data_IF_487024055238
#
_entry.id   IF_487024055238
#
_cell.length_a   1.000
_cell.length_b   1.000
_cell.length_c   1.000
_cell.angle_alpha   90.00
_cell.angle_beta   90.00
_cell.angle_gamma   90.00
#
_symmetry.space_group_name_H-M   'P 1'
#
loop_
_entity.id
_entity.type
_entity.pdbx_description
1 polymer ?
#
# COMPACT_ATOMS: atom_id res chain seq x y z
N UNK A 1 -15.42 24.66 13.01
CA UNK A 1 -16.88 24.10 12.37
C UNK A 1 -17.34 22.70 12.42
N UNK A 2 -18.13 22.47 13.21
CA UNK A 2 -18.80 21.24 13.87
C UNK A 2 -18.70 20.06 12.89
N UNK A 3 -18.03 18.93 14.46
CA UNK A 3 -17.76 18.02 14.52
C UNK A 3 -19.14 16.99 13.97
N UNK A 4 -20.44 18.09 14.20
CA UNK A 4 -21.74 17.18 13.72
C UNK A 4 -22.45 16.90 12.73
N UNK A 5 -21.44 17.45 11.23
CA UNK A 5 -22.18 17.02 10.04
C UNK A 5 -21.52 16.35 9.18
N UNK A 6 -20.61 15.40 10.23
CA UNK A 6 -20.42 13.68 9.48
C UNK A 6 -21.63 12.74 9.37
N UNK A 7 -22.87 12.60 8.93
CA UNK A 7 -24.51 11.88 8.16
C UNK A 7 -23.33 10.44 7.73
N UNK A 8 -22.63 10.47 7.37
CA UNK A 8 -21.63 9.31 6.93
C UNK A 8 -20.90 8.75 7.75
N UNK A 9 -20.07 9.12 8.94
CA UNK A 9 -19.41 8.82 10.32
C UNK A 9 -19.81 7.48 10.75
N UNK A 10 -20.96 7.68 11.31
CA UNK A 10 -21.46 5.95 12.26
C UNK A 10 -21.86 5.23 10.83
N UNK A 11 -22.37 5.39 9.89
CA UNK A 11 -22.54 4.41 9.06
C UNK A 11 -21.99 3.71 8.60
N UNK A 12 -20.60 4.19 8.18
CA UNK A 12 -19.45 4.29 7.50
C UNK A 12 -18.38 2.98 8.33
N UNK A 13 -18.49 3.77 10.04
CA UNK A 13 -17.66 2.75 11.11
C UNK A 13 -17.99 1.68 10.96
N UNK A 14 -19.90 1.58 10.90
CA UNK A 14 -20.35 0.36 11.00
C UNK A 14 -20.14 -0.65 9.79
N UNK A 15 -20.44 -0.11 9.21
CA UNK A 15 -20.19 -1.33 7.85
C UNK A 15 -18.83 -1.37 7.56
N UNK A 16 -17.17 -0.63 7.82
CA UNK A 16 -16.34 -1.28 8.04
C UNK A 16 -15.70 -1.78 8.76
N UNK A 17 -16.82 -1.45 10.14
CA UNK A 17 -15.61 -2.76 10.70
C UNK A 17 -16.86 -4.04 11.01
N UNK A 18 -18.07 -3.74 10.51
CA UNK A 18 -18.95 -5.06 10.46
C UNK A 18 -18.72 -6.01 9.78
N UNK A 19 -17.67 -5.43 7.87
CA UNK A 19 -16.97 -6.38 7.06
C UNK A 19 -16.13 -6.71 7.54
N UNK A 20 -15.04 -6.17 7.98
CA UNK A 20 -13.72 -6.70 9.18
C UNK A 20 -13.87 -7.44 9.93
N UNK A 21 -14.77 -7.67 10.72
CA UNK A 21 -15.02 -8.51 11.79
C UNK A 21 -15.93 -9.83 10.93
N UNK A 22 -16.81 -9.72 10.08
CA UNK A 22 -16.90 -11.18 9.07
C UNK A 22 -15.57 -11.80 8.62
N UNK A 23 -14.81 -10.95 7.81
CA UNK A 23 -13.74 -11.18 7.46
C UNK A 23 -12.52 -12.12 8.32
N UNK A 24 -12.71 -11.60 9.26
CA UNK A 24 -11.74 -11.90 10.75
C UNK A 24 -12.32 -12.92 11.61
N UNK A 25 -13.37 -13.14 11.26
CA UNK A 25 -14.06 -14.72 11.67
C UNK A 25 -14.31 -15.73 10.66
N UNK A 26 -13.84 -15.05 9.51
CA UNK A 26 -14.05 -16.39 8.09
C UNK A 26 -12.22 -16.65 8.57
N UNK A 27 -10.93 -16.04 8.90
CA UNK A 27 -9.58 -16.21 8.75
C UNK A 27 -10.01 -17.43 10.03
N UNK A 28 -10.31 -16.95 11.32
CA UNK A 28 -10.55 -18.03 12.02
C UNK A 28 -11.32 -19.45 12.00
N UNK A 29 -12.00 -19.27 10.76
CA UNK A 29 -12.50 -20.94 10.38
C UNK A 29 -11.91 -21.30 9.03
N UNK A 30 -11.19 -20.66 8.66
CA UNK A 30 -9.99 -21.53 7.72
C UNK A 30 -8.53 -20.66 7.87
N UNK A 31 -7.73 -20.85 8.81
CA UNK A 31 -6.66 -20.11 8.68
C UNK A 31 -5.80 -20.88 8.28
N UNK A 32 -5.98 -22.08 7.72
CA UNK A 32 -4.73 -22.41 6.48
C UNK A 32 -4.60 -22.06 5.32
N UNK A 33 -6.20 -21.32 4.72
CA UNK A 33 -6.24 -20.91 3.87
C UNK A 33 -6.23 -19.26 3.73
N UNK A 34 -6.67 -18.86 4.71
CA UNK A 34 -7.07 -17.39 4.62
C UNK A 34 -5.89 -16.74 5.83
N UNK A 35 -4.52 -17.36 6.37
CA UNK A 35 -3.74 -16.60 7.11
C UNK A 35 -2.25 -17.16 6.84
N UNK A 36 -1.41 -15.95 6.87
CA UNK A 36 -0.23 -16.31 6.21
C UNK A 36 1.05 -16.52 7.19
N UNK A 37 1.18 -17.48 7.02
CA UNK A 37 2.28 -17.74 8.15
C UNK A 37 3.08 -16.62 8.65
N UNK A 38 3.89 -16.26 8.06
CA UNK A 38 4.25 -14.81 8.43
C UNK A 38 3.90 -14.22 9.39
N UNK A 39 2.59 -13.31 8.84
CA UNK A 39 1.82 -12.80 9.81
C UNK A 39 1.02 -13.24 11.08
N UNK A 40 1.30 -14.37 11.14
CA UNK A 40 0.38 -15.54 11.99
C UNK A 40 2.24 -15.77 13.14
N UNK A 41 3.25 -15.04 13.04
CA UNK A 41 3.84 -14.78 13.90
C UNK A 41 4.30 -13.43 14.42
N UNK A 42 3.36 -12.48 13.92
CA UNK A 42 3.30 -11.44 14.36
C UNK A 42 2.47 -10.71 15.20
N UNK A 43 1.92 -11.42 15.46
CA UNK A 43 0.22 -11.15 16.33
C UNK A 43 -0.37 -12.32 17.25
N UNK A 44 -0.87 -11.92 18.76
CA UNK A 44 -1.21 -13.43 19.18
C UNK A 44 -2.94 -13.76 18.66
N UNK A 45 -3.04 -14.64 19.06
CA UNK A 45 -4.40 -15.19 18.94
C UNK A 45 -5.45 -14.04 20.14
N UNK A 46 -5.09 -13.84 21.08
CA UNK A 46 -5.75 -12.90 22.12
C UNK A 46 -5.63 -11.63 21.44
N UNK A 47 -4.94 -10.73 20.81
CA UNK A 47 -4.68 -9.73 20.04
C UNK A 47 -6.03 -9.61 19.26
N UNK A 48 -5.84 -10.91 18.36
CA UNK A 48 -6.95 -10.82 17.23
C UNK A 48 -8.42 -10.63 17.61
N UNK A 49 -9.13 -11.94 18.77
CA UNK A 49 -9.87 -12.02 19.29
C UNK A 49 -10.16 -10.46 20.13
N UNK A 50 -9.51 -10.01 20.92
CA UNK A 50 -9.90 -8.62 21.50
C UNK A 50 -10.28 -7.65 20.11
N UNK A 51 -9.87 -7.58 19.41
CA UNK A 51 -10.13 -6.47 18.03
C UNK A 51 -10.94 -6.76 17.72
N UNK A 52 -11.48 -8.27 17.25
CA UNK A 52 -12.41 -8.71 16.84
C UNK A 52 -14.36 -8.14 18.16
N UNK A 53 -13.66 -8.57 18.98
CA UNK A 53 -14.61 -7.58 19.85
C UNK A 53 -14.93 -6.46 19.59
N UNK A 54 -13.82 -5.68 19.83
CA UNK A 54 -14.13 -4.26 19.69
C UNK A 54 -14.91 -3.87 18.71
N UNK A 55 -14.26 -4.16 17.63
CA UNK A 55 -14.95 -3.98 16.07
C UNK A 55 -16.30 -4.49 15.89
N UNK A 56 -16.71 -5.91 16.64
CA UNK A 56 -18.73 -5.73 16.46
C UNK A 56 -18.92 -5.11 17.08
N UNK A 57 -18.63 -4.42 18.60
CA UNK A 57 -19.25 -3.64 19.20
C UNK A 57 -19.32 -2.46 18.98
N UNK A 58 -18.52 -1.55 18.11
CA UNK A 58 -18.43 -0.67 17.53
C UNK A 58 -19.26 -0.81 16.29
N UNK A 59 -19.63 -1.98 15.57
CA UNK A 59 -20.08 -2.15 14.54
C UNK A 59 -22.10 -2.04 14.85
N UNK A 60 -22.16 -2.42 15.68
CA UNK A 60 -23.41 -2.91 16.36
C UNK A 60 -23.89 -1.42 17.13
N UNK A 61 -22.78 -0.92 17.64
CA UNK A 61 -23.63 0.58 18.24
C UNK A 61 -23.45 1.81 17.20
N UNK A 62 -22.08 2.05 16.34
CA UNK A 62 -22.71 2.99 14.95
C UNK A 62 -23.73 2.44 14.14
N UNK A 63 -23.89 1.61 14.40
CA UNK A 63 -25.02 1.14 13.06
C UNK A 63 -26.58 1.00 13.69
N UNK A 64 -26.51 0.94 14.99
CA UNK A 64 -27.89 1.31 15.28
C UNK A 64 -27.96 2.34 15.44
N UNK A 65 -27.09 3.50 15.91
CA UNK A 65 -27.04 4.96 16.18
C UNK A 65 -27.57 5.86 14.26
N UNK A 66 -26.49 5.04 13.41
CA UNK A 66 -26.56 5.11 12.13
C UNK A 66 -28.49 5.06 11.76
N UNK A 67 -29.04 4.14 12.04
CA UNK A 67 -30.59 3.55 11.52
C UNK A 67 -31.42 4.35 12.60
N UNK A 68 -31.14 4.89 13.66
CA UNK A 68 -32.34 5.33 14.23
C UNK A 68 -31.90 7.05 14.23
N UNK A 69 -31.03 7.51 13.71
CA UNK A 69 -30.64 8.80 12.58
C UNK A 69 -30.91 9.05 11.44
N UNK A 70 -31.41 8.02 10.86
CA UNK A 70 -31.58 7.88 9.22
C UNK A 70 -30.31 8.19 8.26
N UNK A 71 -29.52 7.77 8.96
CA UNK A 71 -28.33 8.44 8.66
C UNK A 71 -28.20 6.80 7.62
N UNK A 72 -27.98 7.21 5.78
CA UNK A 72 -27.36 6.12 5.02
C UNK A 72 -28.19 4.56 5.54
N UNK A 73 -28.89 4.20 5.39
CA UNK A 73 -29.91 3.13 6.35
C UNK A 73 -28.99 1.89 5.63
N UNK A 74 -28.63 2.09 3.89
CA UNK A 74 -28.17 0.80 3.30
C UNK A 74 -27.06 0.18 3.74
N UNK A 75 -25.90 1.49 4.21
CA UNK A 75 -24.83 1.15 4.93
C UNK A 75 -24.69 0.60 6.28
N UNK A 76 -25.59 1.09 7.41
CA UNK A 76 -25.26 1.19 8.28
C UNK A 76 -26.60 -0.32 8.56
N UNK A 77 -27.35 -0.67 7.67
CA UNK A 77 -27.71 -2.11 7.22
C UNK A 77 -26.82 -3.02 7.26
N UNK A 78 -25.90 -2.62 6.03
CA UNK A 78 -24.81 -4.06 5.62
C UNK A 78 -23.57 -4.03 6.87
N UNK A 79 -23.29 -3.10 7.50
CA UNK A 79 -22.77 -3.17 8.54
C UNK A 79 -23.24 -3.88 10.05
N UNK A 80 -24.49 -3.47 10.23
CA UNK A 80 -25.42 -4.75 11.17
C UNK A 80 -25.06 -6.11 10.77
N UNK A 81 -25.57 -6.19 9.47
CA UNK A 81 -25.51 -7.54 9.23
C UNK A 81 -24.89 -8.49 9.02
N UNK A 82 -23.80 -7.44 8.28
CA UNK A 82 -22.19 -8.20 8.67
C UNK A 82 -21.70 -8.77 9.83
N UNK A 83 -21.97 -7.71 10.92
CA UNK A 83 -21.49 -7.95 12.13
C UNK A 83 -22.51 -9.13 12.85
N UNK A 84 -23.88 -9.16 12.55
CA UNK A 84 -24.78 -10.27 12.97
C UNK A 84 -24.23 -11.72 12.56
N UNK A 85 -23.96 -11.60 11.48
CA UNK A 85 -23.22 -12.60 10.38
C UNK A 85 -21.75 -13.30 11.37
N UNK A 86 -21.53 -12.13 11.50
CA UNK A 86 -19.98 -12.35 12.18
C UNK A 86 -19.93 -13.07 13.72
N UNK A 87 -21.29 -12.96 14.55
CA UNK A 87 -21.77 -13.52 15.75
C UNK A 87 -22.22 -14.62 15.51
N UNK A 88 -23.13 -15.28 14.55
CA UNK A 88 -23.49 -16.33 14.23
C UNK A 88 -23.00 -17.71 13.80
N UNK A 89 -21.76 -16.70 13.00
CA UNK A 89 -20.43 -17.73 12.48
C UNK A 89 -19.51 -17.99 14.36
N UNK A 90 -20.22 -17.47 15.06
CA UNK A 90 -19.18 -18.10 16.39
C UNK A 90 -18.41 -16.61 17.01
N UNK A 91 -18.43 -15.67 16.21
CA UNK A 91 -17.92 -13.83 16.40
C UNK A 91 -16.60 -14.64 17.44
N UNK A 92 -15.88 -14.17 18.44
CA UNK A 92 -14.63 -14.53 19.27
C UNK A 92 -14.64 -15.83 19.67
N UNK A 93 -15.54 -16.81 19.96
CA UNK A 93 -15.59 -18.04 20.60
C UNK A 93 -15.45 -18.91 19.59
N UNK A 94 -15.23 -18.65 18.01
CA UNK A 94 -14.78 -19.40 17.12
C UNK A 94 -13.86 -20.46 17.33
N UNK A 95 -13.90 -21.99 17.60
CA UNK A 95 -13.03 -22.80 18.16
C UNK A 95 -11.61 -22.79 17.19
N UNK A 96 -10.40 -22.72 18.10
CA UNK A 96 -9.31 -22.97 17.51
C UNK A 96 -8.81 -23.82 18.19
N UNK A 97 -8.31 -24.86 17.31
CA UNK A 97 -7.67 -26.37 17.72
C UNK A 97 -6.13 -26.08 17.16
N UNK A 98 -5.44 -26.11 18.36
CA UNK A 98 -4.36 -25.48 17.89
C UNK A 98 -3.50 -26.53 16.78
N UNK A 99 -2.59 -25.69 16.19
CA UNK A 99 -1.25 -25.76 14.75
C UNK A 99 -1.98 -26.00 13.90
N UNK A 100 -2.14 -24.34 13.17
CA UNK A 100 -2.26 -24.23 11.80
C UNK A 100 -1.20 -24.92 11.00
N UNK A 101 -2.05 -26.24 10.37
CA UNK A 101 -0.83 -26.86 9.49
C UNK A 101 -0.01 -25.76 8.26
N UNK A 102 1.37 -26.31 7.72
CA UNK A 102 2.10 -25.34 6.96
C UNK A 102 1.47 -26.16 5.82
N UNK A 103 0.55 -25.04 5.09
CA UNK A 103 -0.14 -24.83 3.37
C UNK A 103 1.17 -24.25 2.58
N UNK A 104 1.30 -24.95 1.48
CA UNK A 104 2.52 -24.58 0.49
C UNK A 104 1.86 -23.27 0.24
N UNK A 105 0.47 -22.51 -0.15
CA UNK A 105 -0.29 -21.49 -0.79
C UNK A 105 -1.09 -21.06 0.70
N UNK A 106 -1.56 -20.08 1.03
CA UNK A 106 -2.42 -19.45 1.54
C UNK A 106 -2.77 -18.05 1.14
N UNK A 107 -3.50 -17.42 2.04
CA UNK A 107 -3.78 -15.66 1.20
C UNK A 107 -3.71 -14.93 2.60
N UNK A 108 -3.51 -14.11 2.05
CA UNK A 108 -3.41 -13.04 3.36
C UNK A 108 -4.02 -12.43 3.34
N UNK A 109 -5.59 -13.06 3.97
CA UNK A 109 -6.40 -11.87 4.43
C UNK A 109 -6.83 -11.53 5.52
N UNK A 110 -6.01 -12.22 6.57
CA UNK A 110 -5.51 -11.45 7.93
C UNK A 110 -4.64 -10.51 7.95
N UNK A 111 -3.82 -10.46 6.93
CA UNK A 111 -2.99 -9.14 6.53
C UNK A 111 -3.97 -8.15 6.00
N UNK A 112 -4.54 -8.31 5.05
CA UNK A 112 -5.48 -7.07 4.59
C UNK A 112 -6.18 -6.42 5.52
N UNK A 113 -6.95 -7.23 6.31
CA UNK A 113 -8.10 -6.93 7.79
C UNK A 113 -6.84 -5.88 8.57
N UNK A 114 -6.00 -6.43 9.03
CA UNK A 114 -5.10 -5.62 10.01
C UNK A 114 -4.18 -4.49 9.02
N UNK A 115 -3.77 -4.25 7.92
CA UNK A 115 -3.42 -3.41 7.27
C UNK A 115 -4.40 -2.34 6.92
N UNK A 116 -5.18 -2.57 6.41
CA UNK A 116 -6.58 -1.94 6.18
C UNK A 116 -7.38 -1.37 7.55
N UNK A 117 -7.29 -2.00 8.57
CA UNK A 117 -7.77 -1.41 9.76
C UNK A 117 -6.82 -0.45 10.38
N UNK A 118 -5.67 -0.42 10.32
CA UNK A 118 -4.69 0.63 11.17
C UNK A 118 -4.41 1.80 9.89
N UNK A 119 -4.19 1.56 8.38
CA UNK A 119 -4.26 2.21 7.89
C UNK A 119 -5.23 3.45 7.92
N UNK A 120 -6.80 2.90 7.60
CA UNK A 120 -7.59 4.08 8.19
C UNK A 120 -7.58 4.49 9.13
N UNK A 121 -7.24 3.57 10.17
CA UNK A 121 -7.04 4.30 11.67
C UNK A 121 -6.25 5.56 11.55
N UNK A 122 -4.99 5.10 10.92
CA UNK A 122 -4.09 6.38 11.41
C UNK A 122 -4.41 7.46 10.31
N UNK A 123 -4.78 6.85 8.95
CA UNK A 123 -4.56 8.37 7.54
C UNK A 123 -5.78 9.01 7.42
N UNK A 124 -7.21 8.57 7.60
CA UNK A 124 -7.79 8.90 7.62
C UNK A 124 -7.92 10.28 8.46
N UNK A 125 -7.97 10.03 10.07
CA UNK A 125 -7.85 11.27 10.75
C UNK A 125 -6.50 12.48 10.28
N UNK A 126 -5.56 11.65 10.19
CA UNK A 126 -4.31 12.55 9.59
C UNK A 126 -4.84 13.36 8.69
N UNK A 127 -5.46 12.99 7.05
CA UNK A 127 -5.38 13.45 6.62
C UNK A 127 -7.08 14.37 6.98
N UNK A 128 -7.85 14.14 7.52
CA UNK A 128 -9.29 15.09 7.73
C UNK A 128 -8.44 16.34 8.52
N UNK A 129 -7.41 16.50 8.99
CA UNK A 129 -6.63 17.28 10.24
C UNK A 129 -5.76 18.28 9.43
N UNK A 130 -5.27 17.39 8.43
CA UNK A 130 -3.60 18.04 8.00
C UNK A 130 -3.97 18.12 6.13
N UNK A 131 -5.04 18.32 5.74
CA UNK A 131 -5.45 17.74 4.20
C UNK A 131 -4.43 19.51 3.44
N UNK A 132 -4.04 18.86 2.17
CA UNK A 132 -3.42 19.43 1.57
C UNK A 132 -4.51 19.95 0.62
N UNK A 133 -5.95 19.02 0.10
CA UNK A 133 -7.32 19.91 0.11
C UNK A 133 -8.34 18.85 0.39
N UNK A 134 -9.38 19.28 1.11
CA UNK A 134 -10.65 18.41 1.41
C UNK A 134 -11.01 17.69 0.21
N UNK A 135 -10.50 16.12 0.56
CA UNK A 135 -11.46 14.82 0.03
C UNK A 135 -12.15 14.18 0.58
N UNK A 136 -12.74 13.74 0.37
CA UNK A 136 -13.88 12.94 0.85
C UNK A 136 -13.28 11.40 0.91
N UNK A 137 -13.79 10.74 2.09
CA UNK A 137 -12.97 9.48 2.31
C UNK A 137 -13.23 8.67 1.08
N UNK A 138 -14.53 8.56 0.57
CA UNK A 138 -15.20 7.74 -0.54
C UNK A 138 -14.89 8.66 -2.04
N UNK A 139 -14.42 9.24 -2.29
CA UNK A 139 -13.39 10.14 -3.53
C UNK A 139 -13.75 9.01 -4.61
N UNK A 140 -13.90 9.54 -5.80
CA UNK A 140 -13.74 8.82 -7.23
C UNK A 140 -12.54 8.11 -6.99
N UNK A 141 -12.90 6.99 -7.46
CA UNK A 141 -11.57 5.57 -7.66
C UNK A 141 -11.19 4.95 -6.48
N UNK A 142 -12.19 5.63 -4.85
CA UNK A 142 -11.90 4.71 -3.96
C UNK A 142 -11.76 3.23 -4.13
N UNK A 143 -12.91 2.87 -4.70
CA UNK A 143 -13.40 1.03 -5.11
C UNK A 143 -12.08 0.73 -5.83
N UNK A 144 -11.53 1.44 -6.36
CA UNK A 144 -10.50 0.95 -7.42
C UNK A 144 -9.45 0.68 -6.42
N UNK A 145 -8.65 1.57 -5.39
CA UNK A 145 -7.79 1.72 -4.82
C UNK A 145 -8.06 0.74 -3.74
N UNK A 146 -8.98 0.37 -3.09
CA UNK A 146 -9.71 -0.61 -2.45
C UNK A 146 -9.22 -1.95 -3.07
N UNK A 147 -9.45 -2.20 -3.79
CA UNK A 147 -9.67 -3.62 -4.86
C UNK A 147 -8.08 -4.06 -5.18
N UNK A 148 -7.36 -2.59 -5.21
CA UNK A 148 -5.22 -3.18 -5.29
C UNK A 148 -5.06 -3.15 -4.32
N UNK A 149 -5.73 -2.54 -2.76
CA UNK A 149 -5.05 -3.14 -1.78
C UNK A 149 -5.19 -4.04 -1.12
N UNK A 150 -7.15 -4.86 -1.60
CA UNK A 150 -7.14 -6.21 -1.25
C UNK A 150 -6.22 -7.13 -2.35
N UNK A 151 -5.98 -7.23 -3.78
CA UNK A 151 -4.77 -7.80 -4.35
C UNK A 151 -4.05 -7.80 -3.71
N UNK A 152 -2.93 -6.54 -2.99
CA UNK A 152 -1.51 -6.84 -2.49
C UNK A 152 -1.19 -7.37 -1.64
N UNK A 153 -2.61 -7.06 -1.09
CA UNK A 153 -2.22 -8.19 0.59
C UNK A 153 -2.87 -9.40 0.75
N UNK A 154 -3.83 -10.44 -0.21
CA UNK A 154 -4.23 -11.14 -0.25
C UNK A 154 -3.25 -12.20 -0.93
N UNK A 155 -2.94 -11.82 -1.89
CA UNK A 155 -1.94 -12.41 -2.64
C UNK A 155 -0.78 -12.28 -2.39
N UNK A 156 -0.42 -11.65 -0.87
CA UNK A 156 1.14 -11.06 -0.46
C UNK A 156 1.66 -12.63 -0.65
N UNK A 157 1.63 -13.87 -0.48
CA UNK A 157 2.40 -15.11 -0.33
C UNK A 157 2.46 -15.44 -1.58
N UNK A 158 1.51 -15.15 -2.67
CA UNK A 158 2.49 -15.74 -3.96
C UNK A 158 3.65 -14.25 -4.36
N UNK A 159 3.19 -13.21 -4.45
CA UNK A 159 4.08 -12.09 -4.39
C UNK A 159 5.22 -12.58 -3.88
N UNK A 160 5.30 -13.15 -2.84
CA UNK A 160 6.36 -13.43 -2.04
C UNK A 160 7.16 -15.04 -2.53
N UNK A 161 6.76 -15.54 -3.38
CA UNK A 161 6.85 -16.84 -3.75
C UNK A 161 8.00 -16.48 -4.98
N UNK A 162 7.09 -15.69 -6.05
CA UNK A 162 7.58 -14.94 -7.38
C UNK A 162 8.75 -14.32 -7.35
N UNK A 163 8.98 -13.57 -6.08
CA UNK A 163 9.90 -12.61 -5.82
C UNK A 163 11.05 -13.23 -5.39
N UNK A 164 11.05 -14.25 -4.50
CA UNK A 164 11.74 -15.31 -4.35
C UNK A 164 12.34 -16.42 -5.34
N UNK A 165 11.60 -16.82 -6.09
CA UNK A 165 12.08 -17.76 -7.43
C UNK A 165 12.65 -16.60 -7.83
N UNK A 166 12.45 -15.42 -8.24
CA UNK A 166 13.03 -14.51 -9.39
C UNK A 166 14.46 -13.98 -8.75
N UNK A 167 14.78 -14.40 -7.84
CA UNK A 167 16.11 -13.77 -7.01
C UNK A 167 17.40 -14.88 -6.77
N UNK A 168 16.30 -16.18 -5.76
CA UNK A 168 16.96 -16.68 -5.59
C UNK A 168 18.28 -17.57 -6.39
N UNK A 169 18.31 -17.77 -7.94
CA UNK A 169 19.18 -18.30 -8.70
C UNK A 169 20.11 -17.52 -8.77
N UNK A 170 19.81 -15.97 -9.13
CA UNK A 170 21.05 -15.28 -9.28
C UNK A 170 21.86 -14.59 -8.04
N UNK A 171 21.02 -14.62 -6.65
CA UNK A 171 22.11 -14.86 -5.66
C UNK A 171 22.37 -16.06 -5.41
N UNK A 172 22.44 -17.39 -6.02
CA UNK A 172 22.94 -18.57 -5.49
C UNK A 172 24.40 -18.68 -6.65
N UNK A 173 24.05 -18.10 -7.63
CA UNK A 173 25.37 -18.33 -8.49
C UNK A 173 26.11 -16.95 -8.27
N UNK A 174 25.67 -15.96 -8.24
CA UNK A 174 26.67 -14.73 -8.03
C UNK A 174 27.48 -14.73 -6.63
N UNK A 175 28.63 -14.62 -6.50
CA UNK A 175 29.22 -14.18 -5.01
C UNK A 175 30.09 -13.33 -5.06
N UNK A 176 29.93 -12.61 -3.91
CA UNK A 176 30.81 -11.24 -4.11
C UNK A 176 32.10 -12.12 -2.66
N UNK A 177 33.00 -12.47 -2.75
CA UNK A 177 33.89 -12.60 -1.80
C UNK A 177 33.92 -11.41 -0.47
N UNK A 178 34.11 -11.82 0.86
CA UNK A 178 34.40 -10.52 1.69
C UNK A 178 33.28 -9.92 1.90
N UNK A 179 32.22 -9.62 0.87
CA UNK A 179 31.46 -8.60 1.11
C UNK A 179 30.40 -9.14 2.23
N UNK A 180 29.57 -10.02 2.17
CA UNK A 180 28.63 -10.63 2.85
C UNK A 180 29.04 -10.52 4.28
N UNK A 181 30.60 -10.73 4.54
CA UNK A 181 30.86 -10.85 6.05
C UNK A 181 30.89 -9.46 6.57
N UNK A 182 31.77 -8.44 5.59
CA UNK A 182 31.82 -7.47 5.51
C UNK A 182 30.61 -6.29 6.14
N UNK A 183 29.28 -6.64 5.35
CA UNK A 183 27.90 -5.99 5.46
C UNK A 183 27.47 -6.92 6.92
N UNK A 184 27.28 -7.81 7.50
CA UNK A 184 27.10 -8.43 8.39
C UNK A 184 27.60 -8.06 9.75
N UNK A 185 29.05 -7.85 9.29
CA UNK A 185 29.89 -7.31 10.69
C UNK A 185 29.06 -5.61 10.74
N UNK A 186 28.80 -4.82 9.63
CA UNK A 186 28.11 -3.48 10.30
C UNK A 186 27.38 -3.30 11.17
N UNK A 187 27.14 -2.37 12.17
CA UNK A 187 26.16 -2.07 13.34
C UNK A 187 24.98 -2.20 12.18
N UNK A 188 24.02 -3.04 13.39
CA UNK A 188 22.36 -2.64 12.73
C UNK A 188 22.05 -1.64 11.95
N UNK A 189 22.06 -0.44 12.64
CA UNK A 189 21.83 0.64 12.15
C UNK A 189 22.16 1.20 10.85
N UNK A 190 23.81 1.16 10.78
CA UNK A 190 24.72 1.22 9.80
C UNK A 190 24.35 0.08 8.40
N UNK A 191 24.13 -0.66 8.69
CA UNK A 191 23.45 -1.95 7.69
C UNK A 191 22.02 -1.18 7.23
N UNK A 192 21.46 -1.01 7.95
CA UNK A 192 19.81 -0.44 7.49
C UNK A 192 19.88 0.59 6.80
N UNK A 193 20.68 1.36 7.02
CA UNK A 193 20.82 2.97 6.32
C UNK A 193 21.60 2.50 4.89
N UNK A 194 22.15 1.78 5.21
CA UNK A 194 22.81 0.98 3.66
C UNK A 194 21.94 0.40 2.88
N UNK A 195 21.04 -0.31 3.73
CA UNK A 195 20.30 -1.32 2.81
C UNK A 195 18.69 -0.42 2.14
N UNK A 196 18.52 0.60 3.39
CA UNK A 196 17.49 1.38 2.72
C UNK A 196 17.77 1.95 1.38
N UNK A 197 19.24 2.84 1.27
CA UNK A 197 19.72 4.03 -0.01
C UNK A 197 20.02 2.85 -1.08
N UNK A 198 20.32 1.49 -1.06
CA UNK A 198 20.50 0.67 -2.22
C UNK A 198 19.06 0.18 -2.52
N UNK A 199 18.20 -0.02 -1.74
CA UNK A 199 16.88 -0.42 -2.39
C UNK A 199 16.38 0.61 -2.81
N UNK A 200 16.47 2.03 -2.85
CA UNK A 200 15.94 3.10 -3.14
C UNK A 200 16.45 2.88 -4.07
N UNK A 201 17.68 3.21 -4.54
CA UNK A 201 18.54 3.26 -5.76
C UNK A 201 18.22 2.47 -6.85
N UNK A 202 17.97 1.10 -6.54
CA UNK A 202 17.56 -0.02 -7.15
C UNK A 202 16.13 0.44 -7.86
N UNK A 203 14.92 0.69 -6.94
CA UNK A 203 13.35 1.28 -6.73
C UNK A 203 13.69 2.29 -7.83
N UNK A 204 14.57 3.22 -7.48
CA UNK A 204 14.51 4.59 -8.74
C UNK A 204 15.09 4.63 -9.61
N UNK A 205 15.90 3.40 -9.84
CA UNK A 205 16.04 2.94 -11.41
C UNK A 205 15.28 2.23 -12.44
N UNK A 206 14.61 1.56 -11.54
CA UNK A 206 13.66 0.47 -12.83
C UNK A 206 12.62 1.65 -12.60
N UNK A 207 12.01 2.80 -11.53
CA UNK A 207 10.78 3.63 -11.59
C UNK A 207 11.36 4.33 -12.71
N UNK A 208 12.27 5.04 -12.92
CA UNK A 208 12.81 5.70 -14.08
C UNK A 208 12.71 4.78 -15.42
N UNK A 209 13.08 3.20 -15.47
CA UNK A 209 12.53 2.74 -16.85
C UNK A 209 11.02 2.50 -16.75
N UNK A 210 10.11 2.80 -15.72
CA UNK A 210 8.86 2.31 -16.03
C UNK A 210 8.20 3.57 -16.77
N UNK A 211 9.38 4.95 -16.74
CA UNK A 211 8.70 6.27 -17.19
C UNK A 211 9.67 6.25 -18.74
N UNK A 212 10.52 5.38 -19.21
CA UNK A 212 11.33 5.70 -20.00
C UNK A 212 10.98 4.36 -21.26
N UNK A 213 10.45 3.46 -20.89
CA UNK A 213 10.48 2.79 -21.33
C UNK A 213 9.04 2.18 -21.67
N UNK A 214 8.45 2.23 -23.13
CA UNK A 214 6.81 2.30 -23.32
C UNK A 214 6.06 0.72 -22.93
N UNK A 215 7.08 -0.21 -22.79
CA UNK A 215 6.41 -1.27 -22.01
C UNK A 215 6.13 -1.58 -20.82
N UNK A 216 7.06 -1.17 -20.29
CA UNK A 216 7.40 -0.79 -18.56
C UNK A 216 5.97 0.32 -18.63
N UNK A 217 5.96 1.32 -18.68
CA UNK A 217 5.21 2.52 -18.67
C UNK A 217 3.77 1.70 -18.59
N UNK A 218 3.39 1.27 -19.66
CA UNK A 218 1.97 0.75 -19.78
C UNK A 218 1.19 0.05 -18.49
N UNK A 219 2.43 -0.50 -17.69
CA UNK A 219 1.71 -1.26 -16.37
C UNK A 219 1.48 -0.27 -15.57
N UNK A 220 2.75 0.73 -15.34
CA UNK A 220 3.06 2.20 -14.72
C UNK A 220 2.35 3.22 -14.32
N UNK A 221 1.71 3.14 -15.49
CA UNK A 221 0.56 4.20 -16.18
C UNK A 221 -1.13 4.43 -15.00
N UNK A 222 -1.22 3.23 -15.22
CA UNK A 222 -2.14 2.39 -13.72
C UNK A 222 -1.87 3.24 -12.55
N UNK A 223 -0.65 3.21 -12.01
CA UNK A 223 -0.46 3.94 -10.58
C UNK A 223 -0.29 5.16 -11.16
N UNK A 224 0.05 5.68 -11.57
CA UNK A 224 -0.31 7.11 -11.83
C UNK A 224 -1.76 7.56 -12.86
N UNK A 225 -2.44 6.80 -12.48
CA UNK A 225 -4.01 7.47 -13.32
C UNK A 225 -5.07 7.74 -12.22
N UNK A 226 -4.42 8.01 -10.97
CA UNK A 226 -4.95 8.59 -10.09
C UNK A 226 -5.30 9.88 -10.33
N UNK A 227 -6.60 10.39 -10.18
CA UNK A 227 -6.65 11.79 -10.37
C UNK A 227 -6.61 12.45 -8.91
N UNK A 228 -6.01 12.01 -7.65
CA UNK A 228 -6.52 12.37 -6.50
C UNK A 228 -5.42 11.24 -5.86
N UNK A 229 -4.87 12.23 -4.94
CA UNK A 229 -3.85 11.39 -4.06
C UNK A 229 -4.52 11.24 -2.74
N UNK A 230 -4.30 10.09 -2.46
CA UNK A 230 -4.64 10.26 -0.40
C UNK A 230 -3.86 8.45 -0.01
N UNK A 231 -3.87 8.48 1.15
CA UNK A 231 -3.14 6.79 1.42
C UNK A 231 -3.82 5.65 0.64
N UNK A 232 -4.67 5.84 0.46
CA UNK A 232 -5.26 4.50 -0.41
C UNK A 232 -4.59 5.02 -1.95
N UNK A 233 -4.41 5.96 -2.48
CA UNK A 233 -4.03 6.19 -4.01
C UNK A 233 -2.48 4.85 -4.05
N UNK A 234 -1.47 4.98 -2.87
CA UNK A 234 -0.40 4.76 -3.44
C UNK A 234 -0.86 2.83 -3.75
N UNK A 235 -1.60 2.28 -3.78
CA UNK A 235 -2.13 0.76 -3.46
C UNK A 235 -1.77 0.53 -4.87
N UNK A 236 -2.06 1.63 -5.68
CA UNK A 236 -2.88 1.20 -7.20
C UNK A 236 -1.34 0.91 -8.06
N UNK A 237 -1.21 -0.34 -8.31
CA UNK A 237 -0.13 -0.50 -8.59
C UNK A 237 0.02 -2.31 -9.19
N UNK A 238 0.07 -2.63 -10.66
CA UNK A 238 -0.28 -3.21 -11.43
C UNK A 238 0.49 -4.45 -10.47
N UNK A 239 -0.50 -5.89 -10.97
CA UNK A 239 0.63 -6.83 -10.23
C UNK A 239 1.82 -7.16 -10.56
N UNK A 240 2.18 -6.92 -11.89
CA UNK A 240 3.49 -7.03 -12.66
C UNK A 240 4.62 -6.33 -12.41
N UNK A 241 4.00 -5.19 -11.78
CA UNK A 241 5.03 -4.22 -11.56
C UNK A 241 5.11 -4.43 -9.94
N UNK A 242 4.24 -4.87 -9.45
CA UNK A 242 4.57 -4.97 -8.01
C UNK A 242 5.74 -6.21 -7.49
N UNK A 243 5.33 -7.59 -8.30
CA UNK A 243 6.59 -8.41 -8.44
C UNK A 243 7.72 -8.07 -9.20
N UNK A 244 7.92 -7.17 -9.87
CA UNK A 244 8.84 -6.94 -10.88
C UNK A 244 9.69 -5.85 -10.00
N UNK A 245 9.17 -5.10 -8.92
CA UNK A 245 9.74 -4.08 -8.23
C UNK A 245 9.87 -4.81 -6.90
N UNK A 246 9.04 -5.39 -6.60
CA UNK A 246 10.08 -5.75 -5.22
C UNK A 246 11.21 -6.98 -5.20
N UNK A 247 10.97 -7.57 -6.92
CA UNK A 247 12.55 -8.35 -7.24
C UNK A 247 13.37 -7.75 -7.27
N UNK A 248 13.37 -6.44 -7.84
CA UNK A 248 14.86 -5.22 -8.36
C UNK A 248 15.09 -4.52 -7.07
N UNK A 249 13.94 -4.93 -5.98
CA UNK A 249 14.63 -4.11 -5.02
C UNK A 249 15.15 -5.24 -3.74
N UNK A 250 14.73 -6.39 -3.80
CA UNK A 250 14.92 -7.15 -2.53
C UNK A 250 16.78 -8.14 -3.29
N UNK A 251 16.87 -8.19 -5.18
CA UNK A 251 17.83 -8.75 -5.10
C UNK A 251 19.44 -7.97 -4.88
N UNK A 252 19.45 -6.68 -4.85
CA UNK A 252 20.91 -5.94 -4.61
C UNK A 252 21.00 -6.52 -3.04
N UNK A 253 20.05 -6.24 -1.80
CA UNK A 253 19.76 -6.68 -0.53
C UNK A 253 20.69 -7.90 -0.28
N UNK A 254 19.82 -8.95 -1.05
CA UNK A 254 20.17 -10.58 -1.15
C UNK A 254 21.69 -10.63 -1.43
N UNK A 255 22.13 -9.63 -2.68
CA UNK A 255 23.34 -10.22 -3.12
C UNK A 255 24.57 -9.59 -2.32
N UNK A 256 24.83 -8.54 -1.84
CA UNK A 256 25.28 -7.73 -0.80
C UNK A 256 25.28 -8.51 0.63
N UNK A 257 24.53 -9.25 1.12
CA UNK A 257 24.39 -10.17 2.05
C UNK A 257 23.90 -9.35 3.35
N UNK A 258 22.53 -8.54 3.53
CA UNK A 258 22.40 -7.88 4.90
C UNK A 258 21.81 -9.22 5.10
N UNK A 259 21.46 -9.18 6.37
CA UNK A 259 20.84 -9.69 7.31
C UNK A 259 19.55 -10.06 7.25
N UNK A 260 18.89 -10.95 7.48
CA UNK A 260 17.32 -11.35 7.23
C UNK A 260 16.32 -10.09 8.18
N UNK A 261 17.11 -9.84 9.18
CA UNK A 261 16.37 -9.04 10.26
C UNK A 261 16.48 -7.05 9.81
N UNK A 262 17.29 -6.81 9.34
CA UNK A 262 17.84 -5.29 8.26
C UNK A 262 16.77 -5.56 7.34
N UNK A 263 16.75 -6.91 6.20
CA UNK A 263 15.67 -6.86 5.32
C UNK A 263 14.10 -6.63 5.77
N UNK A 264 14.03 -7.93 7.03
CA UNK A 264 12.38 -7.38 7.84
C UNK A 264 12.20 -5.83 8.19
N UNK A 265 13.38 -5.23 8.61
CA UNK A 265 13.18 -3.71 9.33
C UNK A 265 12.77 -3.00 7.79
N UNK A 266 13.68 -3.29 6.61
CA UNK A 266 13.33 -2.67 5.31
C UNK A 266 12.21 -2.52 5.14
N UNK A 267 11.45 -3.91 5.17
CA UNK A 267 9.87 -4.08 4.66
C UNK A 267 9.16 -3.22 5.36
N UNK A 268 8.95 -3.62 6.79
CA UNK A 268 8.15 -2.28 7.33
C UNK A 268 8.38 -0.59 7.08
N UNK A 269 9.98 -0.20 7.10
CA UNK A 269 9.79 1.14 6.75
C UNK A 269 8.92 1.45 5.01
N UNK A 270 9.49 0.21 4.30
CA UNK A 270 8.99 0.70 2.60
C UNK A 270 7.05 0.46 2.70
N UNK A 271 6.79 -0.39 3.68
CA UNK A 271 5.42 -0.26 3.72
C UNK A 271 4.42 0.74 4.77
N UNK A 272 5.47 1.82 5.24
CA UNK A 272 4.71 2.97 6.07
C UNK A 272 4.74 4.11 4.90
N UNK A 273 6.04 3.91 4.54
CA UNK A 273 6.93 5.32 3.63
C UNK A 273 6.13 5.11 2.22
N UNK A 274 5.47 4.28 1.70
CA UNK A 274 5.24 4.20 0.19
C UNK A 274 3.76 5.12 0.78
N UNK A 275 2.89 4.50 2.16
CA UNK A 275 1.88 5.04 2.06
C UNK A 275 1.63 6.87 2.20
N UNK A 276 2.68 7.31 3.46
CA UNK A 276 2.83 9.11 3.57
C UNK A 276 3.43 9.26 2.35
N UNK A 277 3.73 8.68 1.23
CA UNK A 277 4.16 9.36 -0.10
C UNK A 277 3.10 9.90 -0.63
N UNK A 278 2.07 9.01 -0.73
CA UNK A 278 1.22 9.63 -1.23
C UNK A 278 0.11 10.25 0.09
N UNK A 279 -0.03 10.09 0.95
CA UNK A 279 -1.51 10.66 1.87
C UNK A 279 -1.23 12.30 1.40
N UNK A 280 -2.65 12.45 1.66
CA UNK A 280 -3.32 13.69 1.34
C UNK A 280 -2.79 14.68 2.50
N UNK A 281 -1.06 14.66 3.26
CA UNK A 281 -1.20 15.34 3.88
C UNK A 281 -0.08 17.23 3.75
N UNK A 282 -1.14 18.16 3.27
CA UNK A 282 -0.36 19.62 3.29
C UNK A 282 0.51 20.12 4.14
N UNK A 283 1.29 19.47 5.32
CA UNK A 283 2.21 20.05 5.78
C UNK A 283 3.22 20.33 5.37
N UNK A 284 4.19 21.17 5.10
CA UNK A 284 5.68 21.80 4.63
C UNK A 284 6.56 20.98 5.60
N UNK A 285 7.38 20.59 5.38
CA UNK A 285 8.20 19.60 6.54
C UNK A 285 9.81 20.52 6.33
N UNK A 286 9.76 21.60 5.21
CA UNK A 286 10.74 22.41 5.33
C UNK A 286 12.93 21.51 4.96
N UNK A 287 13.12 21.45 5.53
CA UNK A 287 14.86 20.81 5.17
C UNK A 287 14.58 19.21 4.94
N UNK A 288 13.39 18.76 5.73
CA UNK A 288 13.10 17.12 5.49
C UNK A 288 12.87 16.56 4.53
N UNK A 289 11.91 17.21 3.89
CA UNK A 289 11.54 16.96 2.27
C UNK A 289 12.92 16.75 0.90
N UNK A 290 14.02 16.98 1.78
CA UNK A 290 15.35 17.02 0.95
C UNK A 290 16.06 15.72 1.15
N UNK A 291 15.36 15.23 2.57
CA UNK A 291 16.42 14.02 3.22
C UNK A 291 15.58 12.64 2.95
N UNK A 292 14.30 12.82 3.07
CA UNK A 292 13.46 12.04 3.20
C UNK A 292 11.80 12.48 2.13
N UNK A 293 11.41 11.19 1.28
CA UNK A 293 10.68 11.36 0.72
C UNK A 293 9.52 11.81 1.63
N UNK A 294 8.60 13.01 1.45
CA UNK A 294 7.24 13.42 1.80
C UNK A 294 6.20 14.06 0.73
N UNK A 295 4.90 13.64 0.87
CA UNK A 295 3.91 13.72 0.05
C UNK A 295 3.78 14.79 -1.07
N UNK A 296 4.75 16.18 -0.38
CA UNK A 296 5.02 16.89 -1.96
C UNK A 296 5.89 16.47 -2.85
N UNK A 297 7.19 15.80 -2.06
CA UNK A 297 7.55 15.58 -3.38
C UNK A 297 7.27 14.51 -4.14
N UNK A 298 6.83 13.72 -3.46
CA UNK A 298 6.10 12.25 -4.84
C UNK A 298 4.71 13.01 -5.21
N UNK A 299 3.82 14.04 -4.75
CA UNK A 299 3.13 14.09 -5.41
C UNK A 299 3.27 15.55 -6.97
N UNK A 300 4.41 15.87 -6.41
CA UNK A 300 5.16 16.32 -7.77
C UNK A 300 5.75 15.01 -8.72
N UNK A 301 5.72 14.04 -8.07
CA UNK A 301 6.06 12.87 -9.39
C UNK A 301 4.58 12.20 -10.26
N UNK A 302 3.77 12.76 -9.32
CA UNK A 302 2.54 12.31 -9.99
C UNK A 302 2.05 13.43 -10.62
N UNK A 303 2.33 14.68 -11.24
CA UNK A 303 2.02 15.94 -11.24
C UNK A 303 1.14 15.51 -12.45
N UNK A 304 0.26 15.73 -12.98
CA UNK A 304 -0.06 15.72 -14.39
C UNK A 304 0.70 17.16 -15.12
N UNK A 305 1.47 17.35 -15.59
CA UNK A 305 2.53 18.39 -15.91
C UNK A 305 3.85 18.03 -16.59
N UNK A 306 4.05 18.28 -17.72
CA UNK A 306 5.34 17.98 -18.84
C UNK A 306 6.34 18.42 -18.10
N UNK A 307 6.53 19.26 -17.02
CA UNK A 307 7.94 19.79 -16.41
C UNK A 307 8.33 18.84 -15.43
N UNK A 308 7.26 17.91 -15.16
CA UNK A 308 7.49 17.18 -13.63
C UNK A 308 7.23 15.58 -14.14
N UNK A 309 6.43 14.84 -14.91
CA UNK A 309 6.34 14.20 -14.82
C UNK A 309 7.67 12.41 -15.19
N UNK A 310 8.80 13.74 -15.50
CA UNK A 310 10.02 12.25 -15.73
C UNK A 310 11.11 12.91 -14.46
N UNK A 311 10.60 12.83 -13.67
CA UNK A 311 11.66 13.72 -12.43
C UNK A 311 10.52 12.79 -10.85
N UNK A 312 11.74 12.99 -9.83
CA UNK A 312 11.45 12.27 -8.35
C UNK A 312 10.84 11.08 -8.47
N UNK A 313 11.75 10.05 -8.91
CA UNK A 313 11.57 8.67 -8.67
C UNK A 313 11.73 7.62 -7.58
N UNK A 314 12.41 8.23 -6.88
CA UNK A 314 13.01 7.82 -5.39
C UNK A 314 11.30 7.24 -4.19
N UNK A 315 11.25 6.71 -3.93
CA UNK A 315 10.28 6.53 -2.61
C UNK A 315 10.81 7.13 -1.39
N UNK A 316 12.18 6.98 -0.71
CA UNK A 316 12.58 6.84 0.24
C UNK A 316 13.21 8.41 0.67
N UNK A 317 14.25 8.37 -0.41
CA UNK A 317 15.54 9.09 0.06
C UNK A 317 15.59 10.20 -1.63
N UNK A 318 15.41 11.77 -1.25
CA UNK A 318 15.23 12.43 -2.38
C UNK A 318 16.78 12.60 -2.85
N UNK A 319 17.92 12.07 -1.97
CA UNK A 319 19.40 12.57 -2.87
C UNK A 319 19.51 11.15 -3.98
N UNK A 320 18.65 10.14 -3.86
CA UNK A 320 19.04 9.42 -4.56
C UNK A 320 18.27 10.14 -5.99
N UNK A 321 17.60 10.81 -6.26
CA UNK A 321 17.11 11.52 -7.46
C UNK A 321 17.89 12.46 -7.55
N UNK A 322 18.67 13.43 -6.47
CA UNK A 322 19.87 14.19 -6.39
C UNK A 322 20.51 14.01 -7.40
N UNK A 323 21.23 12.59 -7.13
CA UNK A 323 22.51 11.58 -7.62
C UNK A 323 21.96 11.45 -8.95
N UNK A 324 20.79 11.01 -9.38
CA UNK A 324 20.49 11.07 -10.57
C UNK A 324 20.59 11.80 -11.70
N UNK A 325 20.37 13.33 -11.39
CA UNK A 325 19.86 14.13 -12.14
C UNK A 325 18.33 14.81 -12.42
N UNK A 326 17.17 14.23 -10.97
CA UNK A 326 16.04 13.71 -11.47
C UNK A 326 15.46 14.21 -10.77
N UNK A 327 16.17 15.20 -9.75
CA UNK A 327 15.35 15.86 -8.45
C UNK A 327 14.70 16.74 -8.84
N UNK A 328 13.53 17.60 -8.93
CA UNK A 328 13.05 18.53 -8.96
C UNK A 328 11.86 19.19 -7.65
N UNK A 329 11.49 20.06 -7.13
CA UNK A 329 11.19 20.01 -5.88
C UNK A 329 10.55 21.85 -5.92
N UNK A 330 9.28 22.72 -6.14
CA UNK A 330 9.64 23.85 -6.47
C UNK A 330 10.03 24.53 -4.90
N UNK A 331 11.10 25.71 -5.15
CA UNK A 331 11.34 26.51 -3.65
C UNK A 331 10.39 27.18 -3.37
N UNK A 332 9.10 27.79 -4.22
CA UNK A 332 8.23 28.56 -3.61
C UNK A 332 7.06 28.16 -3.02
N UNK A 333 7.13 26.27 -2.80
CA UNK A 333 6.13 25.53 -1.67
C UNK A 333 4.57 25.27 -2.38
N UNK A 334 5.20 25.41 -3.10
CA UNK A 334 3.67 25.12 -4.50
C UNK A 334 3.57 23.37 -4.45
N UNK A 335 2.09 22.90 -4.43
CA UNK A 335 1.80 22.04 -4.86
C UNK A 335 1.44 21.79 -6.59
N UNK A 336 1.13 20.58 -6.88
CA UNK A 336 0.89 20.01 -8.22
C UNK A 336 -0.91 20.47 -7.82
N UNK A 337 -0.79 21.09 -9.33
CA UNK A 337 -2.94 21.49 -9.05
C UNK A 337 -3.50 20.68 -9.56
N UNK A 338 -3.09 19.34 -10.36
CA UNK A 338 -3.81 18.07 -11.11
C UNK A 338 -3.04 17.08 -11.15
N UNK A 339 -3.49 16.07 -10.77
CA UNK A 339 -3.26 14.80 -10.96
C UNK A 339 -3.18 13.77 -11.54
N UNK A 340 -2.69 12.44 -12.17
CA UNK A 340 -3.15 11.78 -13.25
C UNK A 340 -1.98 11.28 -14.70
N UNK A 341 -2.25 10.65 -15.28
CA UNK A 341 -1.55 10.44 -16.16
C UNK A 341 -1.90 11.63 -17.61
N UNK A 342 -0.89 12.10 -18.40
CA UNK A 342 -1.59 13.38 -19.26
C UNK A 342 -2.52 13.49 -20.02
N UNK A 343 -2.31 12.33 -20.57
CA UNK A 343 -3.87 11.66 -21.14
C UNK A 343 -4.88 10.63 -20.54
N UNK A 344 -6.36 11.03 -19.94
CA UNK A 344 -6.71 9.94 -18.88
C UNK A 344 -7.21 9.12 -19.63
N UNK A 345 -7.81 9.19 -21.05
CA UNK A 345 -8.55 8.39 -21.57
C UNK A 345 -7.49 7.19 -22.32
N UNK A 346 -6.18 7.23 -21.95
CA UNK A 346 -4.95 6.18 -21.83
C UNK A 346 -5.16 5.05 -20.92
N UNK A 347 -5.60 5.01 -19.93
CA UNK A 347 -5.77 3.63 -18.88
C UNK A 347 -7.32 3.98 -18.82
N UNK A 348 -7.92 2.70 -18.66
CA UNK A 348 -9.06 2.57 -18.58
C UNK A 348 -9.32 2.67 -17.08
N UNK A 349 -10.64 2.69 -16.75
CA UNK A 349 -11.46 2.49 -15.37
C UNK A 349 -11.43 1.32 -14.68
N UNK A 350 -10.98 0.81 -13.75
CA UNK A 350 -11.45 -0.32 -12.82
C UNK A 350 -10.28 -1.25 -12.87
N UNK A 351 -10.50 -2.11 -12.11
CA UNK A 351 -9.07 -3.26 -11.72
C UNK A 351 -8.94 -3.80 -13.07
N UNK A 352 -10.29 -4.95 -13.48
CA UNK A 352 -10.16 -5.57 -14.69
C UNK A 352 -9.60 -5.19 -16.12
N UNK A 353 -10.02 -4.38 -16.13
CA UNK A 353 -9.34 -3.10 -17.47
C UNK A 353 -8.36 -2.81 -17.27
N UNK A 354 -8.34 -2.60 -16.18
CA UNK A 354 -6.58 -1.87 -16.00
C UNK A 354 -5.56 -3.14 -16.19
N UNK A 355 -6.07 -4.06 -15.41
CA UNK A 355 -4.93 -5.37 -15.84
C UNK A 355 -4.94 -5.90 -17.18
N UNK A 356 -5.62 -5.37 -17.93
CA UNK A 356 -5.90 -5.90 -19.18
C UNK A 356 -5.07 -5.16 -20.03
N UNK A 357 -5.38 -3.86 -20.19
CA UNK A 357 -4.74 -3.42 -21.17
C UNK A 357 -3.47 -3.07 -21.36
N UNK A 358 -2.52 -3.06 -20.20
CA UNK A 358 -1.46 -3.23 -20.31
C UNK A 358 -0.88 -4.45 -21.57
N UNK A 359 -1.18 -5.54 -21.80
CA UNK A 359 -0.64 -6.29 -22.56
C UNK A 359 -1.57 -6.27 -24.32
N UNK A 360 -2.81 -5.39 -24.24
CA UNK A 360 -3.49 -5.00 -25.62
C UNK A 360 -2.86 -4.00 -26.32
N UNK A 361 -1.72 -3.11 -25.99
CA UNK A 361 -0.93 -2.25 -26.88
C UNK A 361 -0.68 -2.40 -27.63
N UNK A 362 -0.77 -1.49 -28.83
CA UNK A 362 -0.59 -1.00 -29.85
C UNK A 362 0.22 0.61 -29.16
N UNK A 363 0.23 1.07 -28.63
CA UNK A 363 0.26 2.33 -28.39
C UNK A 363 2.01 2.62 -27.92
N UNK A 364 2.37 3.55 -28.70
CA UNK A 364 3.53 4.58 -28.56
C UNK A 364 3.50 5.62 -27.12
N UNK A 365 4.70 5.85 -27.01
CA UNK A 365 5.01 7.38 -25.84
C UNK A 365 4.22 8.60 -26.45
N UNK A 366 4.47 8.44 -27.27
CA UNK A 366 3.56 9.92 -27.74
C UNK A 366 1.66 9.67 -27.70
N UNK A 367 1.59 8.54 -28.06
CA UNK A 367 -0.02 8.56 -27.34
C UNK A 367 -0.35 8.92 -26.08
N UNK A 368 0.81 8.86 -24.76
CA UNK A 368 0.07 8.88 -23.05
C UNK A 368 0.54 10.28 -22.98
N UNK A 369 1.67 11.20 -24.00
CA UNK A 369 1.86 12.58 -23.86
C UNK A 369 1.46 13.35 -24.84
N UNK A 370 1.66 13.04 -26.18
CA UNK A 370 1.19 14.05 -26.61
C UNK A 370 -0.15 14.21 -27.59
#
# INVERSE_FOLDING_TARGET
>A
MSMLRHHLLAPAASCFLGVLSLTTVLCFHFPELLTTREFRAVYTEDFARTLLLIGLAVAFFAGTIAVLRDQHKKMAFLGVGTATAAVLLGGTEVPFEGTVHNTPFALGLDWFVLALFFSALVFIPLEHAFARRPVPVFRPGWRTDACYFFMSHVLVQLILILVTASTSLVVSTVKIPGMQEWIQDLPFVVAFLLAVFLADLAQAVLHRCYHRIMVLWRFHAVHHSSPELDWLAGSRVHFVETVLTRSIVLLPLLLVGFSPSVVNAYAVLVGIQAVVAHANIGIRFGVLEYLVVLPRYHHWHHARHLDYWDRNYAIHLPVVDMLMGSFKLPRDGSWPEEYGVLKRETVPVGILAQHVAPFRGRRTFEDYVH
#
